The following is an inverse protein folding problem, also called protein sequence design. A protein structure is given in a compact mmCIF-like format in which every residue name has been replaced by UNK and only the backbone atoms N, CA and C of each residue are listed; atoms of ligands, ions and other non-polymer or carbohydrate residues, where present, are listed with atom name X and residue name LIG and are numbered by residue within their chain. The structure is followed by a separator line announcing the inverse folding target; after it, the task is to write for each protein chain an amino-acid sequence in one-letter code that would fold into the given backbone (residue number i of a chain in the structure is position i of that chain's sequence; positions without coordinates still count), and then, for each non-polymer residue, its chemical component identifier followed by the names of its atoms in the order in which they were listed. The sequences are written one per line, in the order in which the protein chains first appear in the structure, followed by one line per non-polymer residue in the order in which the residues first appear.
data_IF_189715068128
#
_entry.id   IF_189715068128
#
_cell.length_a   1.000
_cell.length_b   1.000
_cell.length_c   1.000
_cell.angle_alpha   90.00
_cell.angle_beta   90.00
_cell.angle_gamma   90.00
#
_symmetry.space_group_name_H-M   'P 1'
#
loop_
_entity.id
_entity.type
_entity.pdbx_description
1 polymer ?
#
# COMPACT_ATOMS: atom_id res chain seq x y z
N UNK A 1 21.69 20.09 45.21
CA UNK A 1 20.24 20.23 45.33
C UNK A 1 19.87 20.04 43.75
N UNK A 2 18.55 19.38 43.55
CA UNK A 2 18.36 18.83 42.14
C UNK A 2 18.52 17.28 42.04
N UNK A 3 18.42 16.08 42.19
CA UNK A 3 18.17 14.94 41.71
C UNK A 3 16.65 14.59 42.04
N UNK A 4 16.05 14.11 40.45
CA UNK A 4 14.41 13.86 40.63
C UNK A 4 13.65 14.03 39.14
N UNK A 5 13.66 12.78 38.95
CA UNK A 5 12.25 12.31 38.28
C UNK A 5 12.36 11.34 37.50
N UNK A 6 12.22 9.54 37.95
CA UNK A 6 12.14 8.69 37.07
C UNK A 6 11.51 8.11 38.50
N UNK A 7 10.66 7.54 38.01
CA UNK A 7 9.47 6.28 38.84
C UNK A 7 7.58 6.97 38.30
N UNK A 8 7.43 6.09 36.88
CA UNK A 8 5.80 6.12 37.22
C UNK A 8 5.22 5.54 36.04
N UNK A 9 5.40 4.08 35.58
CA UNK A 9 4.59 3.62 35.02
C UNK A 9 5.39 1.87 35.34
N UNK A 10 4.76 1.23 36.71
CA UNK A 10 4.95 -0.64 36.39
C UNK A 10 3.89 -0.76 37.36
N UNK A 11 2.11 -1.29 36.68
CA UNK A 11 1.14 -1.87 37.39
C UNK A 11 0.31 -1.63 36.41
N UNK A 12 0.06 -2.72 35.66
CA UNK A 12 -1.38 -2.93 35.07
C UNK A 12 -1.26 -4.06 34.44
N UNK A 13 -0.53 -5.22 34.56
CA UNK A 13 -0.81 -7.23 33.92
C UNK A 13 -0.80 -7.91 35.45
N UNK A 14 -2.13 -7.92 35.69
CA UNK A 14 -2.46 -9.23 36.43
C UNK A 14 -3.88 -9.25 36.93
N UNK A 15 -4.71 -9.50 35.89
CA UNK A 15 -6.06 -9.54 35.92
C UNK A 15 -6.76 -10.33 34.58
N UNK A 16 -6.53 -10.94 33.90
CA UNK A 16 -7.19 -11.50 32.99
C UNK A 16 -6.59 -13.43 32.39
N UNK A 17 -6.65 -14.22 33.15
CA UNK A 17 -6.30 -15.56 33.08
C UNK A 17 -7.22 -16.79 34.05
N UNK A 18 -8.45 -16.82 33.99
CA UNK A 18 -9.05 -17.51 34.25
C UNK A 18 -10.39 -17.34 34.62
N UNK A 19 -11.14 -18.50 33.52
CA UNK A 19 -12.45 -18.56 33.24
C UNK A 19 -12.64 -19.09 31.31
N UNK A 20 -12.45 -20.47 31.33
CA UNK A 20 -13.56 -21.09 30.53
C UNK A 20 -12.53 -22.20 30.25
N UNK A 21 -13.23 -23.42 31.23
CA UNK A 21 -12.90 -24.87 31.26
C UNK A 21 -13.96 -25.30 31.27
N UNK A 22 -15.40 -25.71 30.40
CA UNK A 22 -16.45 -26.52 30.36
C UNK A 22 -17.56 -26.08 29.26
N UNK A 23 -17.47 -26.96 28.17
CA UNK A 23 -18.48 -27.23 27.76
C UNK A 23 -17.89 -28.93 27.18
N UNK A 24 -17.87 -30.05 27.45
CA UNK A 24 -18.09 -31.27 27.07
C UNK A 24 -19.41 -31.53 26.84
N UNK A 25 -19.58 -32.01 25.52
CA UNK A 25 -20.90 -33.17 25.64
C UNK A 25 -22.44 -33.18 25.56
N UNK A 26 -22.98 -32.96 24.60
CA UNK A 26 -24.27 -33.63 24.51
C UNK A 26 -24.47 -33.06 22.64
N UNK A 27 -23.65 -34.71 21.63
CA UNK A 27 -24.24 -34.89 20.86
C UNK A 27 -24.91 -36.45 20.42
N UNK A 28 -25.18 -36.97 20.57
CA UNK A 28 -25.83 -38.36 20.04
C UNK A 28 -27.33 -38.16 20.14
N UNK A 29 -27.22 -39.15 18.57
CA UNK A 29 -28.85 -39.15 17.68
C UNK A 29 -29.64 -38.23 17.08
N UNK A 30 -29.61 -38.30 16.01
CA UNK A 30 -30.66 -39.08 14.80
C UNK A 30 -30.22 -38.90 13.75
N UNK A 31 -29.90 -40.08 13.06
CA UNK A 31 -29.67 -40.19 11.82
C UNK A 31 -31.55 -40.09 10.72
N UNK A 32 -31.64 -39.20 10.18
CA UNK A 32 -33.01 -38.63 9.24
C UNK A 32 -32.21 -39.03 8.18
N UNK A 33 -32.62 -40.38 7.35
CA UNK A 33 -32.26 -40.39 5.49
C UNK A 33 -33.17 -39.17 4.92
N UNK A 34 -31.80 -38.73 4.31
CA UNK A 34 -32.89 -37.11 2.98
C UNK A 34 -32.06 -37.96 1.61
N UNK A 35 -32.59 -38.10 1.26
CA UNK A 35 -32.45 -38.14 -0.28
C UNK A 35 -31.44 -37.49 -0.88
N UNK A 36 -30.93 -38.17 -2.02
CA UNK A 36 -29.86 -37.97 -2.30
C UNK A 36 -29.90 -37.09 -3.74
N UNK A 37 -29.42 -35.68 -3.35
CA UNK A 37 -29.47 -34.80 -4.05
C UNK A 37 -27.69 -34.56 -4.10
N UNK A 38 -27.44 -35.11 -5.38
CA UNK A 38 -26.30 -34.76 -6.33
C UNK A 38 -25.34 -33.20 -5.62
N UNK A 39 -25.47 -32.81 -4.23
CA UNK A 39 -24.57 -31.63 -4.19
C UNK A 39 -23.00 -31.44 -4.69
N UNK A 40 -22.47 -31.02 -5.93
CA UNK A 40 -21.08 -30.85 -6.51
C UNK A 40 -20.51 -31.10 -4.97
N UNK A 41 -19.06 -31.68 -4.60
CA UNK A 41 -18.46 -31.55 -3.51
C UNK A 41 -17.48 -30.16 -3.95
N UNK A 42 -17.74 -29.78 -2.17
CA UNK A 42 -17.05 -28.95 -2.04
C UNK A 42 -15.96 -28.86 -2.27
N UNK A 43 -14.95 -30.06 -2.12
CA UNK A 43 -13.41 -30.16 -2.39
C UNK A 43 -12.97 -29.59 -3.96
N UNK A 44 -13.60 -29.51 -4.57
CA UNK A 44 -13.92 -29.02 -6.33
C UNK A 44 -13.34 -27.94 -6.70
N UNK A 45 -13.81 -26.35 -5.74
CA UNK A 45 -13.82 -25.11 -5.50
C UNK A 45 -12.53 -25.11 -6.05
N UNK A 46 -11.55 -24.60 -7.14
CA UNK A 46 -10.69 -24.07 -7.43
C UNK A 46 -10.73 -22.55 -6.26
N UNK A 47 -9.58 -22.25 -5.67
CA UNK A 47 -9.00 -21.86 -4.58
C UNK A 47 -9.13 -20.52 -5.11
N UNK A 48 -9.62 -19.32 -4.87
CA UNK A 48 -10.30 -17.41 -4.83
C UNK A 48 -8.74 -17.07 -5.15
N UNK A 49 -8.54 -16.50 -6.31
CA UNK A 49 -7.37 -15.69 -6.68
C UNK A 49 -7.23 -14.92 -5.64
N UNK A 50 -5.73 -14.69 -4.90
CA UNK A 50 -5.64 -13.11 -4.01
C UNK A 50 -5.81 -11.49 -4.35
N UNK A 51 -5.52 -12.16 -5.69
CA UNK A 51 -5.86 -10.50 -6.79
C UNK A 51 -6.97 -10.64 -7.28
N UNK A 52 -8.23 -9.38 -7.36
CA UNK A 52 -9.64 -8.99 -7.90
C UNK A 52 -9.30 -7.74 -8.93
N UNK A 53 -10.22 -8.14 -10.02
CA UNK A 53 -9.80 -7.03 -10.88
C UNK A 53 -11.59 -6.15 -10.32
N UNK A 54 -10.81 -4.79 -10.21
CA UNK A 54 -12.53 -3.84 -9.96
C UNK A 54 -13.35 -3.74 -11.49
N UNK A 55 -14.64 -3.52 -10.93
CA UNK A 55 -15.78 -3.39 -12.04
C UNK A 55 -15.58 -2.11 -12.44
N UNK A 56 -15.63 -1.14 -13.72
CA UNK A 56 -15.39 -0.21 -14.63
C UNK A 56 -16.49 0.65 -13.46
N UNK A 57 -18.10 0.29 -13.48
CA UNK A 57 -18.94 0.82 -13.07
C UNK A 57 -19.42 1.42 -11.69
N UNK A 58 -19.27 2.60 -11.76
CA UNK A 58 -19.81 2.87 -10.03
C UNK A 58 -21.22 3.25 -10.07
N UNK A 59 -21.95 2.85 -9.09
CA UNK A 59 -23.17 3.45 -8.75
C UNK A 59 -24.04 4.82 -8.28
N UNK A 60 -25.02 5.19 -8.19
CA UNK A 60 -25.25 6.66 -8.17
C UNK A 60 -25.48 6.58 -6.43
N UNK A 61 -25.27 7.27 -5.55
CA UNK A 61 -25.85 7.89 -4.18
C UNK A 61 -24.55 7.79 -3.05
N UNK A 62 -22.91 8.01 -3.92
CA UNK A 62 -21.97 7.96 -3.05
C UNK A 62 -21.43 9.24 -1.93
N UNK A 63 -21.38 8.91 -0.59
CA UNK A 63 -20.77 9.87 0.10
C UNK A 63 -19.40 9.92 -0.25
N UNK A 64 -18.84 10.83 -0.23
CA UNK A 64 -17.16 11.03 -0.39
C UNK A 64 -16.23 10.80 0.65
N UNK A 65 -16.28 9.43 0.40
CA UNK A 65 -14.60 9.21 1.14
C UNK A 65 -13.43 10.20 1.65
N UNK A 66 -13.09 10.44 2.89
CA UNK A 66 -11.63 10.71 3.46
C UNK A 66 -10.65 10.56 2.54
N UNK A 67 -9.93 10.96 1.52
CA UNK A 67 -8.83 10.84 1.22
C UNK A 67 -7.61 12.12 1.09
N UNK A 68 -6.88 10.82 0.96
CA UNK A 68 -4.99 11.39 1.30
C UNK A 68 -4.38 11.30 -0.01
N UNK A 69 -3.66 12.44 -0.33
CA UNK A 69 -2.33 12.13 -1.45
C UNK A 69 -0.87 12.07 -0.99
N UNK A 70 -0.66 11.29 -0.81
CA UNK A 70 1.42 11.02 -0.45
C UNK A 70 2.21 11.07 -1.62
N UNK A 71 2.50 12.52 -2.09
CA UNK A 71 3.74 12.64 -3.45
C UNK A 71 5.25 12.50 -2.76
N UNK A 72 5.95 11.99 -3.32
CA UNK A 72 7.41 12.18 -3.31
C UNK A 72 7.83 12.64 -4.39
N UNK A 73 8.10 13.68 -3.86
CA UNK A 73 8.34 14.68 -5.46
C UNK A 73 9.93 14.68 -5.58
N UNK A 74 10.63 14.36 -5.66
CA UNK A 74 11.95 14.08 -5.56
C UNK A 74 12.84 14.43 -6.94
N UNK A 75 12.45 14.63 -8.37
CA UNK A 75 12.79 14.95 -9.64
C UNK A 75 11.73 16.04 -9.65
N UNK A 76 11.91 17.17 -9.40
CA UNK A 76 11.36 18.58 -9.43
C UNK A 76 10.86 18.48 -11.07
N UNK A 77 11.47 17.95 -12.09
CA UNK A 77 11.10 18.15 -13.50
C UNK A 77 9.77 17.28 -14.16
N UNK A 78 9.92 16.73 -13.54
CA UNK A 78 8.79 15.54 -12.89
C UNK A 78 7.66 15.53 -12.57
N UNK A 79 7.53 17.47 -11.86
CA UNK A 79 6.45 17.47 -10.84
C UNK A 79 5.25 17.61 -11.87
N UNK A 80 5.10 18.28 -13.32
CA UNK A 80 4.19 18.68 -13.78
C UNK A 80 2.87 17.79 -14.25
N UNK A 81 3.89 16.30 -14.12
CA UNK A 81 3.26 14.72 -14.73
C UNK A 81 2.00 14.43 -13.27
N UNK A 82 2.67 14.65 -12.16
CA UNK A 82 2.50 14.09 -10.54
C UNK A 82 0.97 15.87 -10.38
N UNK A 83 1.42 16.74 -10.88
CA UNK A 83 0.36 17.78 -10.84
C UNK A 83 -1.27 17.15 -11.72
N UNK A 84 -0.54 16.74 -12.84
CA UNK A 84 -2.17 16.45 -13.67
C UNK A 84 -2.43 15.42 -12.93
N UNK A 85 -1.96 13.94 -12.85
CA UNK A 85 -2.36 12.88 -11.74
C UNK A 85 -3.60 13.60 -10.67
N UNK A 86 -2.84 14.64 -9.58
CA UNK A 86 -3.65 15.71 -8.56
C UNK A 86 -4.74 15.99 -9.25
N UNK A 87 -4.68 16.68 -9.94
CA UNK A 87 -6.27 17.26 -11.38
C UNK A 87 -6.68 16.12 -11.30
N UNK A 88 -7.11 15.19 -11.73
CA UNK A 88 -7.53 14.02 -11.72
C UNK A 88 -8.63 13.37 -10.46
N UNK A 89 -7.08 13.60 -9.51
CA UNK A 89 -8.10 13.32 -8.12
C UNK A 89 -8.85 13.71 -7.76
N UNK A 90 -8.45 15.08 -7.66
CA UNK A 90 -9.66 16.20 -7.42
C UNK A 90 -10.82 16.49 -8.47
N UNK A 91 -10.56 16.31 -9.47
CA UNK A 91 -11.94 15.61 -10.40
C UNK A 91 -13.12 15.15 -9.55
N UNK A 92 -12.13 13.47 -9.98
CA UNK A 92 -12.83 12.25 -9.52
C UNK A 92 -13.37 12.62 -8.06
N UNK A 93 -12.96 13.38 -6.94
CA UNK A 93 -13.46 13.16 -5.33
C UNK A 93 -14.30 14.72 -5.28
N UNK A 94 -14.58 15.66 -6.72
CA UNK A 94 -15.39 16.58 -6.47
C UNK A 94 -16.29 16.44 -7.25
N UNK A 95 -16.60 15.33 -7.93
CA UNK A 95 -17.70 14.67 -8.61
C UNK A 95 -18.41 13.71 -7.56
N UNK A 96 -17.64 13.55 -6.63
CA UNK A 96 -18.29 12.88 -5.27
C UNK A 96 -18.93 13.48 -4.27
N UNK A 97 -18.49 14.81 -4.38
CA UNK A 97 -19.13 15.57 -3.37
C UNK A 97 -17.84 16.16 -2.39
N UNK A 98 -16.38 15.28 -2.54
CA UNK A 98 -15.64 15.27 -1.39
C UNK A 98 -14.11 16.52 -1.86
N UNK A 99 -13.38 16.38 -1.03
CA UNK A 99 -12.12 16.83 -1.05
C UNK A 99 -10.95 16.39 -0.49
N UNK A 100 -9.66 16.49 -0.97
CA UNK A 100 -8.35 16.02 -0.68
C UNK A 100 -7.45 16.17 0.28
N UNK A 101 -6.91 15.86 1.38
CA UNK A 101 -5.42 15.93 1.92
C UNK A 101 -4.31 16.05 0.99
N UNK A 102 -3.38 16.67 0.77
CA UNK A 102 -2.37 16.58 0.02
C UNK A 102 -0.62 16.34 1.04
N UNK A 103 -0.23 15.63 1.06
CA UNK A 103 1.04 15.40 1.55
C UNK A 103 2.22 15.45 0.73
N UNK A 104 3.02 16.44 0.64
CA UNK A 104 4.47 16.47 -0.51
C UNK A 104 5.55 16.26 0.08
N UNK A 105 6.72 15.66 -0.65
CA UNK A 105 7.97 15.57 -0.08
C UNK A 105 8.56 15.94 -1.16
N UNK A 106 9.68 17.11 -0.81
CA UNK A 106 10.80 17.73 -1.76
C UNK A 106 12.70 17.26 -0.36
N UNK A 107 13.18 16.74 -1.20
CA UNK A 107 14.52 17.06 -0.82
C UNK A 107 15.68 17.87 -0.39
N UNK A 108 15.10 18.58 -1.14
CA UNK A 108 15.54 20.54 -1.83
C UNK A 108 14.47 21.44 -0.97
N UNK A 109 15.15 22.58 -0.44
CA UNK A 109 14.70 23.55 0.31
C UNK A 109 14.09 24.54 -0.98
N UNK A 110 14.33 24.66 -2.18
CA UNK A 110 13.81 25.41 -2.84
C UNK A 110 13.17 25.00 -3.95
N UNK A 111 12.80 23.93 -3.61
CA UNK A 111 11.76 22.73 -4.07
C UNK A 111 10.66 23.00 -3.48
N UNK A 112 10.35 22.84 -2.32
CA UNK A 112 9.65 23.15 -1.37
C UNK A 112 8.90 24.57 -1.68
N UNK A 113 9.52 25.36 -1.46
CA UNK A 113 8.64 26.70 -2.19
C UNK A 113 7.69 26.68 -3.22
N UNK A 114 8.42 26.22 -4.18
CA UNK A 114 7.89 25.93 -5.43
C UNK A 114 6.34 24.73 -5.36
N UNK A 115 6.85 23.87 -5.28
CA UNK A 115 5.41 23.02 -4.67
C UNK A 115 4.66 24.05 -4.08
N UNK A 116 4.58 24.12 -3.12
CA UNK A 116 3.49 25.20 -1.75
C UNK A 116 3.02 26.56 -3.09
N UNK A 117 3.83 26.83 -3.79
CA UNK A 117 3.19 27.83 -4.67
C UNK A 117 1.94 27.54 -5.88
N UNK A 118 2.71 26.56 -6.11
CA UNK A 118 1.73 25.39 -7.56
C UNK A 118 0.56 25.00 -6.54
N UNK A 119 0.14 24.24 -5.27
CA UNK A 119 -0.69 23.58 -4.58
C UNK A 119 -1.45 24.78 -4.32
N UNK A 120 -0.80 25.89 -3.74
CA UNK A 120 -2.25 26.76 -3.06
C UNK A 120 -2.91 27.30 -4.43
N UNK A 121 -3.03 27.12 -5.69
CA UNK A 121 -3.59 27.38 -6.54
C UNK A 121 -4.68 25.90 -6.93
N UNK A 122 -4.39 24.70 -6.31
CA UNK A 122 -5.70 23.53 -6.74
C UNK A 122 -6.52 23.84 -5.93
N UNK A 123 -8.10 24.23 -6.46
CA UNK A 123 -9.52 24.08 -6.55
C UNK A 123 -9.47 22.77 -5.27
N UNK A 124 -10.71 22.45 -4.50
CA UNK A 124 -10.30 21.13 -3.51
C UNK A 124 -9.27 20.74 -2.97
N UNK A 125 -8.66 21.13 -2.62
CA UNK A 125 -7.37 20.76 -1.61
C UNK A 125 -8.11 21.33 -0.25
N UNK A 126 -8.12 20.34 0.70
CA UNK A 126 -8.76 20.40 1.88
C UNK A 126 -8.03 21.45 3.10
N UNK A 127 -6.85 20.53 3.03
CA UNK A 127 -5.37 20.60 3.74
C UNK A 127 -3.97 20.09 2.60
N UNK A 128 -2.91 20.61 2.84
CA UNK A 128 -1.93 20.50 2.73
C UNK A 128 -0.64 20.75 2.95
N UNK A 129 0.41 20.12 2.95
CA UNK A 129 1.54 20.27 3.28
C UNK A 129 2.51 19.94 2.30
N UNK A 130 3.46 20.40 2.39
CA UNK A 130 5.00 20.23 1.20
C UNK A 130 5.81 20.65 2.29
N UNK A 131 7.19 18.72 3.12
CA UNK A 131 7.69 18.55 4.23
C UNK A 131 9.09 18.71 3.08
N UNK A 132 10.26 19.40 3.59
CA UNK A 132 11.60 18.92 3.46
C UNK A 132 11.99 17.41 4.05
N UNK A 133 12.18 16.56 3.30
CA UNK A 133 12.63 15.47 3.67
C UNK A 133 14.09 14.82 3.73
N UNK A 134 14.81 14.19 4.34
CA UNK A 134 16.01 13.75 4.17
C UNK A 134 15.68 12.88 3.14
N UNK A 135 16.99 12.65 2.11
CA UNK A 135 17.09 11.68 0.76
C UNK A 135 17.72 10.69 1.39
N UNK A 136 16.87 9.32 1.91
CA UNK A 136 17.19 8.59 2.45
C UNK A 136 15.87 7.49 2.21
N UNK A 137 16.62 5.87 1.62
CA UNK A 137 15.55 5.27 1.14
C UNK A 137 14.77 5.82 0.06
N UNK A 138 14.78 6.18 -0.72
CA UNK A 138 14.54 6.62 -1.99
C UNK A 138 13.00 6.73 -1.72
N UNK A 139 11.97 6.59 -2.76
CA UNK A 139 10.72 7.20 -2.39
C UNK A 139 10.24 6.21 -1.42
N UNK A 140 10.16 5.01 -0.66
CA UNK A 140 9.80 4.85 0.30
C UNK A 140 10.36 4.80 1.54
N UNK A 141 11.57 5.42 1.97
CA UNK A 141 11.93 6.52 3.11
C UNK A 141 11.77 7.61 2.71
N UNK A 142 11.28 8.78 2.03
CA UNK A 142 10.48 9.77 2.29
C UNK A 142 8.96 9.46 2.10
N UNK A 143 8.44 8.49 1.77
CA UNK A 143 6.88 8.28 2.12
C UNK A 143 6.91 8.19 3.94
N UNK A 144 7.52 7.38 3.77
CA UNK A 144 7.96 7.31 5.66
C UNK A 144 8.31 8.00 6.49
N UNK A 145 8.79 8.96 6.31
CA UNK A 145 9.18 10.06 6.97
C UNK A 145 7.76 11.35 7.03
N UNK A 146 7.21 10.95 5.49
CA UNK A 146 5.65 11.62 5.35
C UNK A 146 4.34 11.28 6.50
N UNK A 147 4.47 9.83 6.70
CA UNK A 147 3.43 9.18 7.06
C UNK A 147 3.55 9.25 8.76
N UNK A 148 4.68 9.11 8.59
CA UNK A 148 5.06 9.76 10.69
C UNK A 148 5.00 11.61 10.93
N UNK A 149 5.33 12.13 9.79
CA UNK A 149 4.65 13.72 9.79
C UNK A 149 3.13 13.61 10.23
N UNK A 150 2.59 13.13 9.31
CA UNK A 150 1.29 13.12 8.71
C UNK A 150 0.46 11.72 8.50
N UNK A 151 0.09 11.14 10.42
CA UNK A 151 -0.33 9.54 10.26
C UNK A 151 -1.87 9.62 8.97
N UNK A 152 -1.66 8.24 8.40
CA UNK A 152 -2.61 8.37 7.40
C UNK A 152 -3.97 7.44 7.87
N UNK A 153 -4.23 7.05 9.05
CA UNK A 153 -4.99 6.33 9.95
C UNK A 153 -6.28 6.77 9.92
N UNK A 154 -7.28 7.91 9.73
CA UNK A 154 -8.15 8.45 9.54
C UNK A 154 -8.62 8.36 8.00
N UNK A 155 -7.72 8.44 6.98
CA UNK A 155 -8.33 8.54 5.51
C UNK A 155 -9.16 6.61 5.38
N UNK A 156 -10.10 6.83 4.77
CA UNK A 156 -10.40 5.82 4.10
C UNK A 156 -9.81 5.12 2.82
N UNK A 157 -9.38 6.24 2.13
CA UNK A 157 -7.70 5.98 1.24
C UNK A 157 -6.89 6.59 0.97
N UNK A 158 -5.97 6.22 0.37
CA UNK A 158 -4.81 7.03 0.55
C UNK A 158 -4.09 6.85 -1.01
N UNK A 159 -4.10 7.80 -1.29
CA UNK A 159 -3.31 7.69 -2.64
C UNK A 159 -1.78 7.89 -2.81
N UNK A 160 -0.94 6.68 -2.78
CA UNK A 160 0.86 7.03 -2.92
C UNK A 160 1.45 7.22 -3.67
N UNK A 161 2.00 7.94 -4.38
CA UNK A 161 2.40 8.21 -5.88
C UNK A 161 4.24 8.60 -5.69
N UNK A 162 5.15 8.79 -6.69
CA UNK A 162 6.65 9.27 -6.69
C UNK A 162 6.83 9.91 -8.16
N UNK A 163 8.19 10.41 -7.87
CA UNK A 163 8.49 10.53 -9.32
C UNK A 163 10.04 9.52 -9.61
N UNK A 164 9.49 8.72 -10.53
CA UNK A 164 9.89 7.68 -11.45
C UNK A 164 11.02 8.04 -12.62
N UNK A 165 12.39 8.09 -12.82
CA UNK A 165 12.86 8.24 -14.07
C UNK A 165 12.41 7.43 -15.56
N UNK A 166 11.85 6.36 -15.13
CA UNK A 166 11.74 5.67 -16.21
C UNK A 166 10.35 5.85 -17.11
N UNK A 167 10.50 6.40 -17.73
CA UNK A 167 8.75 7.27 -18.34
C UNK A 167 7.94 6.29 -19.05
N UNK A 168 8.12 4.95 -19.52
CA UNK A 168 6.60 4.15 -19.46
C UNK A 168 6.26 3.36 -18.46
N UNK A 169 7.00 2.97 -17.65
CA UNK A 169 6.67 3.00 -16.15
C UNK A 169 6.17 3.52 -15.31
N UNK A 170 6.53 5.10 -15.46
CA UNK A 170 5.82 6.11 -14.21
C UNK A 170 4.85 6.46 -15.08
N UNK A 171 4.46 7.02 -16.55
CA UNK A 171 3.62 7.18 -17.20
C UNK A 171 2.15 5.89 -17.04
N UNK A 172 2.48 4.87 -17.15
CA UNK A 172 1.94 3.44 -17.10
C UNK A 172 0.95 3.46 -15.15
N UNK A 173 1.69 3.95 -14.58
CA UNK A 173 1.48 3.83 -13.13
C UNK A 173 0.71 4.99 -12.93
N UNK A 174 0.93 6.20 -13.24
CA UNK A 174 0.12 7.43 -13.25
C UNK A 174 -1.45 7.09 -13.82
N UNK A 175 -1.27 6.47 -15.45
CA UNK A 175 -2.59 6.63 -15.95
C UNK A 175 -3.40 5.72 -15.02
N UNK A 176 -2.79 4.49 -14.60
CA UNK A 176 -3.35 3.19 -14.12
C UNK A 176 -4.19 3.83 -12.71
N UNK A 177 -4.10 4.65 -12.04
CA UNK A 177 -3.94 4.82 -10.92
C UNK A 177 -4.69 6.35 -10.75
N UNK A 178 -4.49 7.44 -11.54
CA UNK A 178 -5.09 8.76 -11.48
C UNK A 178 -5.29 9.19 -12.92
N UNK A 179 -5.31 8.44 -13.90
CA UNK A 179 -4.98 9.08 -15.49
C UNK A 179 -6.28 9.78 -15.71
N UNK A 180 -7.41 9.54 -14.72
CA UNK A 180 -8.97 10.46 -15.05
C UNK A 180 -9.55 10.42 -13.52
N UNK A 181 -10.64 11.30 -13.76
CA UNK A 181 -11.52 11.04 -12.57
C UNK A 181 -12.46 9.92 -12.77
N UNK A 182 -12.56 9.53 -13.87
CA UNK A 182 -13.29 8.11 -13.85
C UNK A 182 -12.50 6.68 -13.55
N UNK A 183 -11.41 7.22 -13.26
CA UNK A 183 -10.30 5.81 -12.76
C UNK A 183 -9.99 6.13 -11.33
N UNK A 184 -10.23 7.51 -10.72
CA UNK A 184 -10.19 7.60 -9.13
C UNK A 184 -11.42 7.15 -8.92
N UNK A 185 -12.35 7.56 -9.58
CA UNK A 185 -13.80 7.13 -8.79
C UNK A 185 -13.70 5.18 -8.58
N UNK A 186 -13.23 4.81 -9.71
CA UNK A 186 -13.48 3.41 -9.54
C UNK A 186 -12.38 2.92 -8.34
N UNK A 187 -11.57 3.56 -8.20
CA UNK A 187 -10.53 3.45 -7.23
C UNK A 187 -11.28 3.16 -5.95
N UNK A 188 -12.01 4.52 -5.69
CA UNK A 188 -12.89 4.99 -4.53
C UNK A 188 -14.12 4.08 -3.95
N UNK A 189 -14.95 3.52 -5.19
CA UNK A 189 -16.02 2.82 -5.33
C UNK A 189 -15.35 1.04 -4.65
N UNK A 190 -14.30 1.13 -5.03
CA UNK A 190 -13.28 -0.40 -5.03
C UNK A 190 -13.17 -0.42 -3.25
N UNK A 191 -12.57 0.38 -2.53
CA UNK A 191 -12.88 0.71 -1.22
C UNK A 191 -14.01 0.55 -0.43
N UNK A 192 -15.42 1.47 -1.21
CA UNK A 192 -16.65 1.50 -0.66
C UNK A 192 -16.92 0.05 -0.82
N UNK A 193 -16.96 -0.35 -2.05
CA UNK A 193 -17.77 -1.91 -2.46
C UNK A 193 -17.42 -2.95 -1.56
N UNK A 194 -15.77 -3.33 -1.07
CA UNK A 194 -14.79 -4.02 -0.98
C UNK A 194 -14.33 -3.18 0.24
N UNK A 195 -15.13 -3.39 1.87
CA UNK A 195 -14.45 -3.53 3.17
C UNK A 195 -13.19 -3.91 3.33
N UNK A 196 -12.95 -5.44 2.98
CA UNK A 196 -11.77 -6.17 3.27
C UNK A 196 -11.00 -6.10 1.92
N UNK A 197 -10.72 -5.33 1.37
CA UNK A 197 -9.60 -4.85 0.60
C UNK A 197 -9.19 -4.08 0.93
N UNK A 198 -7.73 -4.10 1.05
CA UNK A 198 -6.86 -2.88 1.88
C UNK A 198 -6.22 -2.19 1.06
N UNK A 199 -5.74 -2.59 -0.34
CA UNK A 199 -4.84 -1.87 -1.37
C UNK A 199 -5.39 -2.96 -2.66
N UNK A 200 -4.89 -1.71 -3.70
CA UNK A 200 -5.13 -1.26 -4.81
C UNK A 200 -3.98 -1.00 -5.95
N UNK A 201 -3.65 -2.01 -6.52
CA UNK A 201 -2.59 -0.93 -7.54
C UNK A 201 -2.99 -1.01 -9.15
N UNK A 202 -2.02 -0.44 -9.60
CA UNK A 202 -2.10 -0.68 -11.17
C UNK A 202 -2.00 -1.94 -11.46
N UNK A 203 -3.21 -2.46 -12.95
CA UNK A 203 -3.24 -3.42 -13.34
C UNK A 203 -2.08 -4.24 -13.80
N UNK A 204 -1.94 -5.09 -13.94
CA UNK A 204 -0.70 -6.13 -14.35
C UNK A 204 0.43 -5.89 -13.46
N UNK A 205 0.85 -4.95 -12.17
CA UNK A 205 1.57 -4.53 -11.18
C UNK A 205 1.05 -5.07 -10.07
N UNK A 206 0.60 -5.87 -10.13
CA UNK A 206 0.00 -6.56 -8.50
C UNK A 206 0.25 -7.93 -8.31
N UNK A 207 1.32 -8.81 -7.72
CA UNK A 207 2.14 -9.79 -8.04
C UNK A 207 1.56 -10.66 -5.91
N UNK A 208 1.17 -11.50 -6.26
CA UNK A 208 1.32 -12.73 -5.20
C UNK A 208 2.04 -13.99 -5.30
N UNK A 209 2.70 -14.41 -3.93
CA UNK A 209 3.59 -15.61 -4.16
C UNK A 209 5.22 -15.00 -4.30
N UNK A 210 5.97 -15.95 -3.23
CA UNK A 210 7.44 -15.79 -3.66
C UNK A 210 7.70 -16.08 -5.16
N UNK A 211 6.93 -17.00 -5.58
CA UNK A 211 7.16 -17.31 -7.03
C UNK A 211 6.81 -16.79 -8.17
N UNK A 212 6.64 -15.34 -7.76
CA UNK A 212 5.70 -14.56 -8.40
C UNK A 212 6.52 -14.32 -9.70
N UNK A 213 6.37 -14.24 -11.41
CA UNK A 213 7.18 -14.05 -12.02
C UNK A 213 6.21 -12.71 -12.73
N UNK A 214 7.45 -11.97 -13.76
CA UNK A 214 6.59 -10.83 -14.84
C UNK A 214 5.97 -11.55 -15.78
N UNK A 215 4.66 -10.21 -15.78
CA UNK A 215 3.54 -11.08 -16.16
C UNK A 215 3.77 -10.14 -17.74
N UNK A 216 3.13 -10.74 -18.64
CA UNK A 216 3.07 -10.07 -20.34
C UNK A 216 2.47 -8.18 -20.00
N UNK A 217 1.77 -7.97 -19.52
CA UNK A 217 1.74 -6.76 -19.23
C UNK A 217 2.89 -6.02 -18.41
N UNK A 218 2.90 -6.27 -17.44
CA UNK A 218 4.35 -5.54 -16.74
C UNK A 218 5.06 -5.70 -17.63
N UNK A 219 5.69 -6.32 -18.17
CA UNK A 219 6.85 -6.80 -18.79
C UNK A 219 6.70 -5.77 -20.41
N UNK A 220 5.96 -5.19 -20.57
CA UNK A 220 5.24 -4.49 -21.86
C UNK A 220 5.55 -3.18 -21.62
N UNK A 221 4.99 -2.85 -19.83
CA UNK A 221 5.02 -1.17 -19.65
C UNK A 221 6.63 -1.13 -19.23
N UNK A 222 7.57 -2.22 -18.64
CA UNK A 222 8.81 -2.59 -18.13
C UNK A 222 9.71 -2.88 -19.82
N UNK A 223 9.31 -2.40 -20.74
CA UNK A 223 10.18 -2.90 -22.15
C UNK A 223 11.30 -3.98 -21.62
N UNK A 224 10.47 -4.84 -20.86
CA UNK A 224 11.41 -6.54 -20.44
C UNK A 224 11.56 -7.13 -21.94
N UNK A 225 12.42 -8.12 -21.83
CA UNK A 225 13.09 -8.38 -23.13
C UNK A 225 12.23 -9.85 -23.25
N UNK A 226 11.55 -10.36 -24.61
CA UNK A 226 10.56 -11.25 -24.43
C UNK A 226 10.86 -12.68 -23.85
N UNK A 227 12.20 -12.60 -23.30
CA UNK A 227 12.36 -14.13 -22.76
C UNK A 227 12.39 -13.83 -21.35
N UNK A 228 11.68 -12.58 -20.77
CA UNK A 228 12.07 -12.53 -19.06
C UNK A 228 10.70 -12.93 -18.79
N UNK A 229 9.54 -12.67 -19.69
CA UNK A 229 8.08 -12.96 -19.71
C UNK A 229 8.04 -14.33 -18.79
N UNK A 230 7.27 -14.87 -17.68
CA UNK A 230 7.40 -15.74 -17.32
C UNK A 230 8.41 -16.55 -16.23
N UNK A 231 9.92 -16.25 -16.80
CA UNK A 231 11.00 -16.47 -16.21
C UNK A 231 11.32 -15.78 -15.32
N UNK A 232 11.45 -14.43 -15.20
CA UNK A 232 12.07 -13.73 -14.30
C UNK A 232 11.27 -13.66 -13.56
N UNK A 233 11.87 -13.72 -11.94
CA UNK A 233 10.91 -13.89 -10.49
C UNK A 233 11.17 -12.30 -10.02
N UNK A 234 10.27 -11.82 -9.70
CA UNK A 234 9.86 -10.75 -8.65
C UNK A 234 10.35 -10.63 -7.78
N UNK A 235 10.69 -11.76 -6.87
CA UNK A 235 11.30 -12.01 -5.41
C UNK A 235 12.92 -12.30 -5.85
N UNK A 236 13.99 -11.63 -6.01
CA UNK A 236 15.09 -12.54 -6.15
C UNK A 236 15.92 -12.74 -4.85
N UNK A 237 16.86 -13.79 -4.39
CA UNK A 237 17.23 -13.99 -3.33
C UNK A 237 17.73 -12.95 -2.51
N UNK A 238 18.51 -11.88 -3.15
CA UNK A 238 18.72 -10.88 -2.20
C UNK A 238 17.67 -10.01 -1.58
N UNK A 239 16.24 -9.83 -2.23
CA UNK A 239 15.12 -9.62 -1.80
C UNK A 239 14.95 -9.97 -0.90
N UNK A 240 14.41 -11.63 -1.04
CA UNK A 240 14.56 -12.22 -0.03
C UNK A 240 14.96 -12.04 1.52
N UNK A 241 16.68 -12.25 1.39
CA UNK A 241 17.15 -11.87 2.27
C UNK A 241 16.97 -10.48 3.24
N UNK A 242 16.65 -9.63 1.97
CA UNK A 242 16.56 -8.42 2.80
C UNK A 242 15.06 -8.38 2.97
N UNK A 243 14.08 -8.73 2.93
CA UNK A 243 12.68 -8.63 2.90
C UNK A 243 12.98 -9.30 4.73
N UNK A 244 13.48 -10.62 4.69
CA UNK A 244 13.56 -11.29 6.61
C UNK A 244 14.19 -10.39 7.70
N UNK A 245 15.15 -9.69 7.02
CA UNK A 245 15.75 -8.72 8.03
C UNK A 245 14.91 -6.82 8.12
N UNK A 246 14.18 -7.39 6.74
CA UNK A 246 13.22 -5.94 7.69
C UNK A 246 12.13 -6.94 8.11
N UNK A 247 11.51 -7.58 7.77
CA UNK A 247 10.70 -7.97 8.85
C UNK A 247 10.72 -8.04 10.55
N UNK A 248 12.03 -8.57 11.08
CA UNK A 248 12.57 -8.36 12.32
C UNK A 248 12.76 -6.66 12.70
N UNK A 249 12.52 -6.07 11.59
CA UNK A 249 12.36 -4.41 12.30
C UNK A 249 10.99 -4.12 12.32
N UNK A 250 10.17 -5.12 11.34
CA UNK A 250 8.75 -4.45 11.52
C UNK A 250 7.92 -5.12 12.67
N UNK A 251 7.96 -6.54 13.21
CA UNK A 251 7.51 -7.24 13.58
C UNK A 251 8.71 -7.98 14.97
N UNK A 252 9.39 -7.74 15.51
CA UNK A 252 10.59 -8.37 16.23
C UNK A 252 10.38 -9.94 17.04
N UNK A 253 9.34 -9.94 17.57
CA UNK A 253 8.34 -10.98 18.26
C UNK A 253 7.71 -11.95 17.38
N UNK A 254 7.76 -11.57 16.27
CA UNK A 254 7.09 -12.12 15.31
C UNK A 254 7.19 -13.35 13.89
N UNK A 255 6.68 -14.30 13.71
CA UNK A 255 7.37 -14.93 12.49
C UNK A 255 6.62 -14.76 11.66
N UNK A 256 8.16 -14.90 10.25
CA UNK A 256 7.75 -14.36 9.38
C UNK A 256 6.51 -14.34 8.31
N UNK A 257 5.99 -14.18 7.96
CA UNK A 257 4.19 -14.75 7.35
C UNK A 257 4.70 -15.64 5.99
N UNK A 258 3.91 -16.78 6.10
CA UNK A 258 4.33 -17.85 4.37
C UNK A 258 4.27 -17.09 3.56
N UNK A 259 5.14 -17.84 2.54
CA UNK A 259 6.12 -16.86 1.64
C UNK A 259 4.56 -17.00 -0.08
N UNK A 260 3.56 -17.61 0.48
CA UNK A 260 2.80 -17.10 -0.51
C UNK A 260 1.87 -16.25 -0.20
N UNK A 261 1.83 -15.78 0.72
CA UNK A 261 1.61 -14.53 1.23
C UNK A 261 2.25 -13.22 1.02
N UNK A 262 3.11 -13.06 0.55
CA UNK A 262 4.69 -12.15 0.17
C UNK A 262 3.61 -11.83 -1.05
N UNK A 263 3.88 -10.34 -1.23
CA UNK A 263 3.24 -9.11 -2.26
C UNK A 263 3.84 -8.17 -2.78
N UNK A 264 3.98 -7.76 -4.10
CA UNK A 264 4.52 -6.71 -5.00
C UNK A 264 3.27 -5.99 -5.04
N UNK A 265 3.75 -4.62 -4.95
CA UNK A 265 3.07 -3.47 -6.71
C UNK A 265 4.13 -2.96 -6.85
N UNK A 266 5.09 -3.29 -7.74
CA UNK A 266 6.56 -2.87 -8.60
C UNK A 266 6.08 -1.49 -8.83
N UNK A 267 7.15 -0.48 -8.85
CA UNK A 267 7.29 0.68 -8.70
C UNK A 267 6.48 1.81 -7.74
N UNK A 268 5.93 0.92 -6.65
CA UNK A 268 5.63 1.93 -5.64
C UNK A 268 4.51 2.75 -5.30
N UNK A 269 3.44 2.49 -6.66
CA UNK A 269 2.84 3.77 -6.21
C UNK A 269 1.09 2.93 -6.22
N UNK A 270 0.22 3.03 -5.23
CA UNK A 270 -0.99 2.40 -5.26
C UNK A 270 -1.96 3.18 -4.43
N UNK A 271 -3.26 2.83 -4.53
CA UNK A 271 -3.93 3.01 -3.56
C UNK A 271 -4.00 2.33 -2.22
N UNK A 272 -4.41 2.64 -1.41
CA UNK A 272 -4.29 1.95 0.23
C UNK A 272 -5.17 2.34 0.86
N UNK A 273 -6.04 1.93 2.35
CA UNK A 273 -6.58 2.44 3.42
C UNK A 273 -5.59 2.48 4.13
N UNK A 274 -5.83 3.80 5.16
CA UNK A 274 -4.95 4.45 6.02
C UNK A 274 -4.50 3.57 7.25
N UNK A 275 -5.60 2.76 7.48
CA UNK A 275 -5.43 1.42 8.49
C UNK A 275 -4.19 0.76 8.66
N UNK A 276 -3.54 0.53 7.15
CA UNK A 276 -2.42 -0.92 7.03
C UNK A 276 -1.08 -0.27 7.52
N UNK A 277 -1.23 1.47 7.85
CA UNK A 277 0.20 2.05 7.90
C UNK A 277 0.59 2.02 9.25
N UNK A 278 -0.35 1.41 10.49
CA UNK A 278 0.00 1.24 11.95
C UNK A 278 1.25 1.06 12.35
N UNK A 279 1.26 -0.19 11.72
CA UNK A 279 2.73 -0.95 12.16
C UNK A 279 3.58 -0.46 11.68
N UNK A 280 3.58 -0.30 10.44
CA UNK A 280 4.92 1.36 9.55
C UNK A 280 5.11 2.18 10.44
N UNK A 281 4.21 2.49 11.22
CA UNK A 281 4.32 4.09 12.25
C UNK A 281 5.33 3.56 13.38
N UNK A 282 4.78 2.73 13.50
CA UNK A 282 5.14 2.20 15.45
C UNK A 282 6.90 1.54 14.77
N UNK A 283 7.02 1.39 13.14
CA UNK A 283 8.60 0.76 13.01
C UNK A 283 9.42 1.70 12.27
N UNK A 284 8.55 2.82 12.21
CA UNK A 284 9.56 3.74 11.41
C UNK A 284 10.83 4.32 11.87
N UNK A 285 11.23 5.05 12.61
CA UNK A 285 12.33 4.75 13.69
C UNK A 285 13.60 3.73 13.02
N UNK A 286 13.33 2.86 13.38
CA UNK A 286 14.25 1.40 13.02
C UNK A 286 14.29 1.43 11.90
N UNK A 287 13.07 1.18 11.16
CA UNK A 287 13.26 1.13 9.51
C UNK A 287 14.38 1.85 8.32
N UNK A 288 13.66 3.68 8.96
CA UNK A 288 14.72 4.68 8.63
C UNK A 288 16.19 4.49 9.13
N UNK A 289 16.13 4.38 10.11
CA UNK A 289 17.69 4.01 10.29
C UNK A 289 18.33 2.90 9.90
N UNK A 290 17.51 1.90 9.38
CA UNK A 290 18.45 0.91 8.47
C UNK A 290 18.49 1.27 7.07
N UNK A 291 18.25 2.11 6.32
CA UNK A 291 17.70 2.69 4.99
C UNK A 291 19.38 3.52 4.72
N UNK A 292 19.97 3.93 3.73
CA UNK A 292 20.78 4.03 2.96
C UNK A 292 20.50 5.63 2.61
N UNK A 293 21.34 6.32 2.46
CA UNK A 293 21.18 8.03 2.07
C UNK A 293 21.69 8.07 0.45
N UNK A 294 20.94 9.05 0.21
CA UNK A 294 21.04 9.08 -1.03
C UNK A 294 20.32 7.97 -1.95
N UNK A 295 20.24 8.50 -3.21
CA UNK A 295 20.09 7.55 -4.40
C UNK A 295 21.27 6.40 -4.34
N UNK A 296 20.95 5.57 -3.96
CA UNK A 296 21.89 4.06 -3.95
C UNK A 296 22.35 3.92 -5.59
N UNK A 297 23.57 4.62 -5.91
CA UNK A 297 24.13 4.31 -7.10
C UNK A 297 24.54 2.89 -7.43
N UNK A 298 24.01 1.68 -6.34
CA UNK A 298 24.54 0.42 -7.06
C UNK A 298 23.41 -0.73 -7.18
N UNK A 299 22.08 0.16 -7.22
CA UNK A 299 20.60 -0.07 -7.47
C UNK A 299 20.16 -0.54 -6.08
N UNK A 300 18.58 -0.41 -5.89
CA UNK A 300 18.22 -0.90 -4.32
C UNK A 300 18.20 -2.69 -3.99
N UNK A 301 18.22 -2.94 -4.98
CA UNK A 301 17.85 -4.60 -4.39
C UNK A 301 18.99 -5.44 -3.02
N UNK A 302 18.36 -5.87 -2.31
CA UNK A 302 19.06 -5.81 -0.78
C UNK A 302 19.18 -5.12 0.14
N UNK A 303 18.13 -3.98 0.01
CA UNK A 303 18.13 -2.80 0.71
C UNK A 303 16.92 -2.57 1.53
N UNK A 304 16.61 -2.07 2.96
CA UNK A 304 15.08 -2.63 3.78
C UNK A 304 14.10 -1.75 2.60
N UNK A 305 14.75 -0.42 2.17
CA UNK A 305 13.50 0.35 1.35
C UNK A 305 12.92 -0.13 0.36
N UNK A 306 13.94 -1.47 -0.13
CA UNK A 306 13.58 -2.10 -1.64
C UNK A 306 12.72 -3.72 -1.13
N UNK A 307 12.63 -3.69 0.06
CA UNK A 307 12.19 -4.98 0.85
C UNK A 307 10.47 -4.74 1.68
N UNK A 308 10.60 -3.34 2.14
CA UNK A 308 9.10 -2.28 2.16
C UNK A 308 8.54 -2.11 0.91
N UNK A 309 9.13 -2.00 -0.47
CA UNK A 309 8.07 -2.57 -1.71
C UNK A 309 7.15 -3.82 -1.63
N UNK A 310 7.87 -4.88 -0.78
CA UNK A 310 7.15 -6.16 -0.73
C UNK A 310 6.22 -6.43 0.72
N UNK A 311 6.86 -5.63 1.16
CA UNK A 311 6.27 -5.53 2.79
C UNK A 311 4.71 -4.89 2.74
N UNK A 312 4.99 -3.74 2.20
CA UNK A 312 3.63 -2.92 2.54
C UNK A 312 2.53 -3.83 1.79
N UNK A 313 2.36 -4.33 0.36
CA UNK A 313 1.58 -5.08 0.17
C UNK A 313 0.92 -6.05 0.67
N UNK A 314 2.37 -6.62 0.96
CA UNK A 314 1.84 -8.24 1.97
C UNK A 314 1.56 -7.54 3.44
N UNK A 315 1.86 -6.70 3.55
CA UNK A 315 0.54 -6.14 5.29
C UNK A 315 -0.37 -5.76 5.05
N UNK A 316 -0.63 -5.32 3.82
CA UNK A 316 -2.29 -5.35 3.17
C UNK A 316 -3.14 -6.40 2.63
N UNK A 317 -2.50 -7.51 2.34
CA UNK A 317 -2.64 -8.84 2.50
C UNK A 317 -3.24 -9.43 3.66
N UNK A 318 -2.22 -9.56 4.38
CA UNK A 318 -2.41 -10.15 5.84
C UNK A 318 -3.50 -9.91 6.77
N UNK A 319 -3.98 -7.93 6.05
CA UNK A 319 -5.02 -7.38 7.02
C UNK A 319 -6.24 -7.46 5.89
N UNK A 320 -6.23 -8.18 5.09
CA UNK A 320 -7.15 -8.13 3.84
C UNK A 320 -7.71 -9.61 3.59
N UNK A 321 -8.82 -9.71 2.89
CA UNK A 321 -9.36 -10.79 1.78
C UNK A 321 -8.51 -10.85 0.57
N UNK A 322 -8.16 -10.02 0.11
CA UNK A 322 -7.71 -9.96 -1.20
C UNK A 322 -6.77 -8.13 -1.73
N UNK A 323 -5.86 -8.40 -2.58
CA UNK A 323 -5.69 -7.27 -3.18
C UNK A 323 -6.77 -7.04 -4.37
N UNK A 324 -6.34 -5.88 -4.94
CA UNK A 324 -7.28 -4.99 -5.57
C UNK A 324 -6.26 -4.90 -7.14
N UNK A 325 -6.50 -4.79 -8.30
CA UNK A 325 -5.87 -4.18 -9.62
C UNK A 325 -7.36 -3.10 -9.89
N UNK A 326 -6.64 -2.10 -10.55
CA UNK A 326 -7.27 -0.91 -11.22
C UNK A 326 -6.82 -0.61 -12.60
N UNK A 327 -7.56 -0.57 -13.73
CA UNK A 327 -7.53 -0.74 -14.81
C UNK A 327 -7.69 1.04 -15.48
N UNK A 328 -7.10 1.41 -16.26
CA UNK A 328 -7.13 2.55 -17.30
C UNK A 328 -8.57 2.87 -17.66
N UNK A 329 -9.23 3.64 -17.42
CA UNK A 329 -10.55 3.64 -18.13
C UNK A 329 -10.59 4.05 -19.81
#
# INVERSE_FOLDING_TARGET
MICGWKARFASLAAALFLGNLLVQSVLSGERKSLGHSSAADPADAEPESPVRRLPRRVARGFLPLPVAVYVQAANAKLWDEMFQCLRAVLRGQAELGGTIDLIVSATDSKTVARYQRNISKLPGVRRWRVLFVENRGGDIGQFLQQIVAEPPGSYSAVLKIHTKSKDSWRRNMLKNLCGSGAVVKSALWGFKEHPGMKLLGPRDFVHVGRHATFTPGFCQAMECRENEVGKARLFMRKDEESMSSTWQLLRPDSEEPLDQLWAIVPGSCWWARGDIFQELLEAAPRLLASMALGASRRGGSGQAQHALERWIPTLALLNSTFLGELDAA
#
